data_IF_319054588462
#
_entry.id   IF_319054588462
#
_cell.length_a   1.000
_cell.length_b   1.000
_cell.length_c   1.000
_cell.angle_alpha   90.00
_cell.angle_beta   90.00
_cell.angle_gamma   90.00
#
_symmetry.space_group_name_H-M   'P 1'
#
loop_
_entity.id
_entity.type
_entity.pdbx_description
1 polymer ?
#
# COMPACT_ATOMS: atom_id res chain seq x y z
N UNK A 1 -21.25 -21.73 48.84
CA UNK A 1 -18.83 -21.93 48.19
C UNK A 1 -19.35 -23.33 47.60
N UNK A 2 -19.88 -24.34 47.52
CA UNK A 2 -20.17 -25.35 46.96
C UNK A 2 -20.59 -25.29 45.58
N UNK A 3 -21.63 -24.20 45.05
CA UNK A 3 -22.54 -24.10 44.17
C UNK A 3 -21.52 -23.11 43.20
N UNK A 4 -20.49 -22.30 43.77
CA UNK A 4 -19.60 -21.69 42.63
C UNK A 4 -18.34 -22.71 42.68
N UNK A 5 -17.71 -23.76 43.48
CA UNK A 5 -17.11 -24.25 42.92
C UNK A 5 -17.52 -25.25 41.99
N UNK A 6 -18.38 -25.85 41.77
CA UNK A 6 -18.69 -26.51 40.46
C UNK A 6 -18.97 -26.20 39.56
N UNK A 7 -19.65 -24.86 39.50
CA UNK A 7 -19.92 -23.90 38.54
C UNK A 7 -18.55 -23.77 38.05
N UNK A 8 -17.66 -23.19 38.82
CA UNK A 8 -16.19 -22.80 37.98
C UNK A 8 -15.15 -24.07 37.30
N UNK A 9 -15.32 -25.33 38.05
CA UNK A 9 -14.77 -26.52 37.59
C UNK A 9 -15.37 -26.93 36.31
N UNK A 10 -17.02 -26.65 35.70
CA UNK A 10 -17.47 -26.88 34.26
C UNK A 10 -17.16 -26.30 33.42
N UNK A 11 -17.09 -24.71 33.64
CA UNK A 11 -16.72 -24.16 32.87
C UNK A 11 -15.58 -23.92 32.29
N UNK A 12 -14.41 -24.70 33.24
CA UNK A 12 -12.30 -24.98 32.74
C UNK A 12 -12.60 -26.30 31.85
N UNK A 13 -13.14 -27.26 32.33
CA UNK A 13 -13.75 -28.25 31.42
C UNK A 13 -14.16 -28.24 30.05
N UNK A 14 -15.31 -27.67 30.46
CA UNK A 14 -16.02 -26.97 28.72
C UNK A 14 -14.97 -26.26 28.07
N UNK A 15 -13.89 -25.24 28.17
CA UNK A 15 -13.17 -24.65 27.70
C UNK A 15 -11.88 -25.12 27.62
N UNK A 16 -11.52 -26.12 28.05
CA UNK A 16 -10.06 -27.41 27.40
C UNK A 16 -10.71 -28.35 26.75
N UNK A 17 -11.51 -29.00 26.39
CA UNK A 17 -12.48 -29.82 25.41
C UNK A 17 -12.80 -28.81 23.99
N UNK A 18 -13.30 -27.69 24.47
CA UNK A 18 -13.50 -27.01 22.79
C UNK A 18 -12.05 -26.81 22.28
N UNK A 19 -11.28 -26.22 23.07
CA UNK A 19 -9.78 -26.06 22.75
C UNK A 19 -8.84 -27.60 21.80
N UNK A 20 -8.77 -28.74 22.55
CA UNK A 20 -8.88 -29.81 21.97
C UNK A 20 -9.68 -30.21 20.42
N UNK A 21 -10.16 -29.59 20.27
CA UNK A 21 -11.58 -29.64 19.09
C UNK A 21 -10.89 -29.00 18.52
N UNK A 22 -10.80 -27.99 18.74
CA UNK A 22 -10.05 -26.87 17.27
C UNK A 22 -8.80 -26.62 17.05
N UNK A 23 -7.54 -27.32 17.75
CA UNK A 23 -6.53 -27.57 17.43
C UNK A 23 -6.70 -28.91 16.18
N UNK A 24 -7.59 -30.21 16.90
CA UNK A 24 -7.97 -31.15 16.15
C UNK A 24 -8.50 -30.47 14.34
N UNK A 25 -8.98 -29.46 14.52
CA UNK A 25 -9.82 -29.29 13.38
C UNK A 25 -8.72 -28.51 12.41
N UNK A 26 -7.91 -27.18 12.81
CA UNK A 26 -6.72 -26.79 12.47
C UNK A 26 -5.97 -27.59 12.03
N UNK A 27 -5.43 -28.93 12.31
CA UNK A 27 -4.31 -29.60 12.01
C UNK A 27 -5.35 -30.55 11.39
N UNK A 28 -6.27 -30.54 10.49
CA UNK A 28 -7.36 -31.26 9.74
C UNK A 28 -6.94 -30.02 8.49
N UNK A 29 -7.28 -29.22 8.58
CA UNK A 29 -7.32 -27.80 7.86
C UNK A 29 -6.17 -27.87 6.90
N UNK A 30 -5.15 -27.72 8.10
CA UNK A 30 -3.13 -27.42 7.75
C UNK A 30 -3.24 -28.89 6.84
N UNK A 31 -3.75 -29.62 7.30
CA UNK A 31 -3.43 -31.12 6.70
C UNK A 31 -3.81 -31.47 4.99
N UNK A 32 -4.95 -30.47 4.54
CA UNK A 32 -5.55 -30.08 3.65
C UNK A 32 -6.64 -31.30 3.87
N UNK A 33 -6.83 -31.91 5.22
CA UNK A 33 -7.92 -32.69 4.78
C UNK A 33 -9.48 -32.39 5.16
N UNK A 34 -9.86 -31.55 4.14
CA UNK A 34 -10.83 -30.51 4.15
C UNK A 34 -12.09 -31.35 4.66
N UNK A 35 -12.54 -32.38 4.67
CA UNK A 35 -13.59 -32.94 5.05
C UNK A 35 -13.65 -33.32 7.16
N UNK A 36 -12.20 -34.00 7.10
CA UNK A 36 -12.62 -34.03 8.59
C UNK A 36 -12.32 -32.27 8.93
N UNK A 37 -11.62 -31.50 8.41
CA UNK A 37 -11.52 -30.29 9.11
C UNK A 37 -12.88 -29.50 8.76
N UNK A 38 -13.83 -29.97 7.81
CA UNK A 38 -15.29 -29.46 8.05
C UNK A 38 -16.05 -29.90 9.13
N UNK A 39 -16.10 -30.97 9.57
CA UNK A 39 -16.87 -31.89 10.38
C UNK A 39 -16.26 -30.93 11.78
N UNK A 40 -15.39 -31.27 12.51
CA UNK A 40 -14.60 -30.70 13.36
C UNK A 40 -14.58 -29.16 13.73
N UNK A 41 -14.63 -28.27 12.73
CA UNK A 41 -15.16 -27.00 13.21
C UNK A 41 -16.75 -26.92 13.43
N UNK A 42 -17.16 -27.29 12.53
CA UNK A 42 -18.79 -27.62 12.42
C UNK A 42 -19.39 -27.86 13.94
N UNK A 43 -18.51 -28.85 14.61
CA UNK A 43 -18.15 -29.10 15.79
C UNK A 43 -18.21 -28.57 17.19
N UNK A 44 -16.91 -28.05 16.17
CA UNK A 44 -16.05 -26.41 17.46
C UNK A 44 -17.31 -25.07 17.62
N UNK A 45 -17.81 -25.62 16.23
CA UNK A 45 -19.13 -23.83 16.54
C UNK A 45 -19.83 -24.11 17.09
N UNK A 46 -20.40 -25.20 17.52
CA UNK A 46 -21.67 -25.71 18.33
C UNK A 46 -21.37 -24.92 19.54
N UNK A 47 -20.04 -24.42 19.90
CA UNK A 47 -20.15 -23.84 21.68
C UNK A 47 -19.64 -23.04 21.74
N UNK A 48 -18.73 -22.35 20.36
CA UNK A 48 -17.80 -21.35 20.04
C UNK A 48 -18.76 -20.27 18.84
N UNK A 49 -19.80 -20.32 18.61
CA UNK A 49 -20.26 -19.17 17.61
C UNK A 49 -20.27 -18.66 17.13
N UNK A 50 -18.73 -17.35 17.76
CA UNK A 50 -18.61 -16.17 17.43
C UNK A 50 -16.92 -16.90 16.88
N UNK A 51 -16.64 -18.03 16.71
CA UNK A 51 -15.48 -17.44 15.99
C UNK A 51 -15.09 -17.26 14.73
N UNK A 52 -14.76 -15.91 14.46
CA UNK A 52 -15.02 -16.07 13.02
C UNK A 52 -13.76 -16.50 12.17
N UNK A 53 -12.43 -17.03 13.01
CA UNK A 53 -11.76 -17.97 12.10
C UNK A 53 -12.12 -19.15 11.68
N UNK A 54 -12.92 -19.83 13.20
CA UNK A 54 -13.43 -21.19 13.09
C UNK A 54 -14.43 -20.83 11.66
N UNK A 55 -15.40 -20.33 11.69
CA UNK A 55 -16.23 -19.99 10.12
C UNK A 55 -15.70 -19.47 8.95
N UNK A 56 -14.78 -19.05 8.89
CA UNK A 56 -13.87 -18.53 8.12
C UNK A 56 -13.34 -19.97 7.55
N UNK A 57 -12.25 -21.10 8.36
CA UNK A 57 -12.04 -22.55 7.85
C UNK A 57 -13.21 -23.36 7.50
N UNK A 58 -14.23 -23.28 8.61
CA UNK A 58 -15.22 -24.11 7.60
C UNK A 58 -15.66 -23.46 6.51
N UNK A 59 -15.79 -22.22 5.88
CA UNK A 59 -16.46 -22.10 4.49
C UNK A 59 -15.13 -22.16 3.68
N UNK A 60 -13.69 -22.32 4.16
CA UNK A 60 -12.68 -22.42 3.21
C UNK A 60 -12.69 -24.02 2.66
N UNK A 61 -12.79 -25.08 3.85
CA UNK A 61 -13.11 -26.35 3.46
C UNK A 61 -14.17 -27.00 2.88
N UNK A 62 -15.35 -26.01 3.11
CA UNK A 62 -16.56 -26.12 1.88
C UNK A 62 -16.17 -25.64 0.40
N UNK A 63 -15.66 -24.82 0.47
CA UNK A 63 -14.96 -24.60 -0.88
C UNK A 63 -14.03 -25.22 -1.69
N UNK A 64 -13.15 -25.89 -1.13
CA UNK A 64 -12.68 -26.96 -1.21
C UNK A 64 -13.13 -28.68 -1.97
N UNK A 65 -13.91 -28.63 -0.95
CA UNK A 65 -14.83 -29.64 -0.98
C UNK A 65 -16.11 -29.72 -1.83
N UNK A 66 -16.35 -28.35 -2.73
CA UNK A 66 -17.18 -28.20 -3.68
C UNK A 66 -18.47 -27.60 -3.68
N UNK A 67 -18.91 -27.64 -1.93
CA UNK A 67 -20.05 -27.56 -1.38
C UNK A 67 -20.15 -25.89 -1.42
N UNK A 68 -20.37 -25.00 -2.86
CA UNK A 68 -19.95 -23.61 -3.00
C UNK A 68 -21.26 -22.68 -2.00
N UNK A 69 -22.18 -23.45 -2.25
CA UNK A 69 -23.50 -22.70 -1.14
C UNK A 69 -23.15 -22.61 0.26
N UNK A 70 -23.16 -23.70 0.61
CA UNK A 70 -22.53 -23.81 2.31
C UNK A 70 -20.95 -22.69 2.49
N UNK A 71 -20.08 -22.86 1.53
CA UNK A 71 -19.56 -21.95 2.03
C UNK A 71 -19.72 -20.50 1.94
N UNK A 72 -20.33 -19.83 0.84
CA UNK A 72 -20.78 -18.79 1.22
C UNK A 72 -21.51 -18.43 1.86
N UNK A 73 -22.34 -19.07 2.66
CA UNK A 73 -23.55 -19.06 3.80
C UNK A 73 -22.29 -19.06 5.12
N UNK A 74 -21.44 -19.58 5.37
CA UNK A 74 -20.24 -19.43 6.20
C UNK A 74 -19.04 -18.61 6.41
N UNK A 75 -18.99 -18.11 4.80
CA UNK A 75 -18.13 -16.98 4.78
C UNK A 75 -18.99 -15.66 4.96
N UNK A 76 -20.31 -15.55 5.24
CA UNK A 76 -20.96 -14.57 5.93
C UNK A 76 -21.35 -14.44 6.99
N UNK A 77 -20.76 -15.90 8.15
CA UNK A 77 -21.10 -15.99 9.20
C UNK A 77 -19.42 -15.44 9.80
N UNK A 78 -18.48 -15.58 8.91
CA UNK A 78 -17.14 -15.13 9.29
C UNK A 78 -17.21 -14.07 9.23
N UNK A 79 -17.62 -12.81 7.86
CA UNK A 79 -17.44 -11.79 8.13
C UNK A 79 -19.04 -11.04 9.57
N UNK A 80 -19.96 -11.37 9.72
CA UNK A 80 -20.79 -11.04 10.98
C UNK A 80 -19.91 -10.97 12.02
N UNK A 81 -19.16 -12.00 12.29
CA UNK A 81 -18.19 -12.18 13.49
C UNK A 81 -16.66 -11.07 12.97
N UNK A 82 -16.50 -10.27 12.66
CA UNK A 82 -15.58 -9.47 11.99
C UNK A 82 -14.31 -10.88 11.62
N UNK A 83 -14.43 -11.30 10.92
CA UNK A 83 -13.25 -11.66 9.75
C UNK A 83 -12.79 -10.80 9.22
N UNK A 84 -11.41 -10.54 8.58
CA UNK A 84 -10.69 -9.63 8.04
C UNK A 84 -11.51 -9.93 6.66
N UNK A 85 -11.99 -8.50 5.94
CA UNK A 85 -13.32 -8.32 4.75
C UNK A 85 -12.45 -8.96 3.42
N UNK A 86 -11.28 -7.99 3.60
CA UNK A 86 -10.22 -8.64 2.21
C UNK A 86 -10.19 -10.44 1.54
N UNK A 87 -10.24 -11.37 2.87
CA UNK A 87 -10.29 -12.99 3.02
C UNK A 87 -11.70 -13.27 2.74
N UNK A 88 -12.83 -12.86 3.36
CA UNK A 88 -14.16 -12.85 3.00
C UNK A 88 -14.52 -12.76 1.86
N UNK A 89 -14.40 -11.46 1.52
CA UNK A 89 -14.95 -10.59 -0.04
C UNK A 89 -14.34 -11.70 -1.30
N UNK A 90 -12.88 -11.79 -1.00
CA UNK A 90 -12.08 -12.13 -1.98
C UNK A 90 -12.18 -14.09 -2.17
N UNK A 91 -12.35 -15.14 -1.11
CA UNK A 91 -12.62 -16.28 -1.08
C UNK A 91 -14.61 -16.24 -1.29
N UNK A 92 -15.43 -15.79 -1.38
CA UNK A 92 -16.58 -15.58 -1.52
C UNK A 92 -16.57 -15.42 -3.03
N UNK A 93 -16.15 -14.41 -3.31
CA UNK A 93 -15.90 -14.15 -5.03
C UNK A 93 -15.40 -15.68 -5.81
N UNK A 94 -14.54 -16.21 -5.36
CA UNK A 94 -14.30 -17.54 -5.98
C UNK A 94 -15.08 -18.43 -5.75
N UNK A 95 -15.88 -18.72 -4.92
CA UNK A 95 -17.31 -19.06 -4.51
C UNK A 95 -18.34 -19.36 -6.05
N UNK A 96 -18.43 -17.95 -5.66
CA UNK A 96 -19.50 -17.72 -6.80
C UNK A 96 -18.40 -18.14 -8.70
N UNK A 97 -17.55 -17.32 -8.49
CA UNK A 97 -16.81 -18.20 -9.70
C UNK A 97 -16.80 -19.24 -10.49
N UNK A 98 -16.43 -20.50 -9.06
CA UNK A 98 -16.41 -21.60 -9.08
C UNK A 98 -17.93 -22.48 -9.52
N UNK A 99 -19.00 -21.54 -9.03
CA UNK A 99 -20.56 -22.03 -9.34
C UNK A 99 -20.36 -21.12 -10.83
N UNK A 100 -19.77 -20.89 -11.44
CA UNK A 100 -20.25 -20.11 -12.78
C UNK A 100 -20.96 -18.40 -12.92
N UNK A 101 -21.25 -18.47 -11.47
CA UNK A 101 -21.85 -16.96 -11.31
C UNK A 101 -20.94 -15.84 -11.31
N UNK A 102 -20.59 -15.11 -12.59
CA UNK A 102 -19.79 -14.31 -12.57
C UNK A 102 -20.10 -12.76 -12.16
N UNK A 103 -21.40 -12.64 -12.05
CA UNK A 103 -21.95 -11.07 -11.71
C UNK A 103 -22.25 -11.23 -9.92
N UNK A 104 -22.35 -12.23 -9.46
CA UNK A 104 -22.22 -12.13 -8.06
C UNK A 104 -21.03 -12.07 -7.85
N UNK A 105 -19.82 -12.71 -8.47
CA UNK A 105 -18.23 -12.61 -7.89
C UNK A 105 -18.17 -10.92 -8.11
N UNK A 106 -18.09 -10.47 -9.21
CA UNK A 106 -18.30 -9.05 -9.62
C UNK A 106 -18.62 -8.01 -8.26
N UNK A 107 -20.32 -8.53 -7.84
CA UNK A 107 -21.25 -7.38 -6.23
C UNK A 107 -20.28 -7.69 -5.61
N UNK A 108 -19.88 -9.04 -5.49
CA UNK A 108 -19.16 -9.15 -3.81
C UNK A 108 -17.44 -8.57 -4.19
N UNK A 109 -16.80 -8.37 -4.69
CA UNK A 109 -15.40 -7.02 -5.03
C UNK A 109 -15.64 -6.24 -4.76
N UNK A 110 -17.03 -5.74 -5.63
CA UNK A 110 -17.13 -4.02 -5.30
C UNK A 110 -17.86 -3.85 -3.70
N UNK A 111 -18.30 -4.75 -3.46
CA UNK A 111 -19.10 -4.67 -1.64
C UNK A 111 -17.88 -4.87 -1.08
N UNK A 112 -16.91 -5.79 -1.05
CA UNK A 112 -15.94 -5.51 -0.31
C UNK A 112 -14.59 -5.05 -0.06
N UNK A 113 -14.91 -4.17 -1.66
CA UNK A 113 -13.71 -2.52 -1.53
C UNK A 113 -14.09 -1.52 -1.08
N UNK A 114 -15.84 -1.62 -0.78
CA UNK A 114 -16.54 -0.39 -0.32
C UNK A 114 -16.29 -0.52 1.15
N UNK A 115 -16.45 -1.66 1.90
CA UNK A 115 -15.72 -2.16 3.41
C UNK A 115 -14.67 -2.23 3.85
N UNK A 116 -13.57 -1.83 2.57
CA UNK A 116 -12.26 -1.46 2.79
C UNK A 116 -11.45 -2.62 2.91
N UNK A 117 -12.19 -3.59 1.90
CA UNK A 117 -10.69 -5.22 1.37
C UNK A 117 -9.97 -4.07 0.55
N UNK A 118 -8.66 -4.70 1.05
CA UNK A 118 -6.98 -4.09 0.63
C UNK A 118 -6.41 -5.08 0.18
N UNK A 119 -6.26 -6.87 -0.29
CA UNK A 119 -5.98 -7.43 -0.54
C UNK A 119 -5.82 -7.52 -2.59
N UNK A 120 -5.41 -6.52 -2.71
CA UNK A 120 -5.08 -6.04 -4.25
C UNK A 120 -4.25 -6.73 -4.83
N UNK A 121 -2.80 -6.98 -4.36
CA UNK A 121 -2.32 -8.53 -4.97
C UNK A 121 -2.58 -9.68 -5.58
N UNK A 122 -3.38 -9.96 -4.31
CA UNK A 122 -4.04 -11.26 -4.25
C UNK A 122 -5.32 -11.44 -5.53
N UNK A 123 -6.26 -10.39 -5.41
CA UNK A 123 -6.81 -10.49 -6.57
C UNK A 123 -6.54 -10.00 -8.33
N UNK A 124 -5.29 -9.42 -8.10
CA UNK A 124 -4.68 -9.31 -9.21
C UNK A 124 -3.71 -10.75 -9.98
N UNK A 125 -3.89 -11.46 -9.07
CA UNK A 125 -2.80 -12.28 -9.23
C UNK A 125 -3.33 -13.69 -9.13
N UNK A 126 -4.50 -13.79 -8.18
CA UNK A 126 -4.94 -15.51 -8.82
C UNK A 126 -5.61 -15.68 -9.71
N UNK A 127 -5.50 -16.76 -10.27
CA UNK A 127 -6.04 -17.09 -12.07
C UNK A 127 -7.45 -17.82 -11.52
N UNK A 128 -8.03 -17.62 -10.10
CA UNK A 128 -10.00 -18.19 -10.31
C UNK A 128 -10.55 -16.62 -10.91
N UNK A 129 -9.50 -15.71 -11.14
CA UNK A 129 -9.84 -13.97 -11.36
C UNK A 129 -9.84 -14.03 -13.02
N UNK A 130 -9.47 -15.14 -13.55
CA UNK A 130 -9.42 -14.65 -14.85
C UNK A 130 -10.32 -14.63 -15.93
N UNK A 131 -11.55 -15.81 -15.26
CA UNK A 131 -12.83 -15.74 -16.67
C UNK A 131 -12.92 -14.18 -16.07
N UNK A 132 -12.91 -12.81 -15.29
CA UNK A 132 -13.77 -12.13 -15.26
C UNK A 132 -12.45 -10.74 -15.37
N UNK A 133 -11.26 -10.33 -15.90
CA UNK A 133 -9.89 -10.06 -15.88
C UNK A 133 -10.78 -8.79 -16.30
N UNK A 134 -11.45 -8.97 -17.69
CA UNK A 134 -11.10 -7.86 -18.64
C UNK A 134 -12.50 -7.17 -18.37
N UNK A 135 -13.55 -7.69 -17.49
CA UNK A 135 -14.51 -7.50 -16.81
C UNK A 135 -14.60 -5.82 -16.57
N UNK A 136 -15.38 -4.50 -16.94
CA UNK A 136 -15.16 -3.44 -16.29
C UNK A 136 -15.42 -3.42 -15.35
N UNK A 137 -16.26 -3.73 -14.49
CA UNK A 137 -16.90 -4.27 -13.11
C UNK A 137 -15.50 -4.21 -12.07
N UNK A 138 -15.22 -5.77 -12.77
CA UNK A 138 -13.82 -6.03 -12.00
C UNK A 138 -12.86 -5.06 -12.31
N UNK A 139 -12.18 -4.36 -13.33
CA UNK A 139 -11.63 -3.25 -13.02
C UNK A 139 -11.70 -2.29 -12.07
N UNK A 140 -13.66 -2.01 -11.95
CA UNK A 140 -13.62 -1.13 -10.96
C UNK A 140 -13.08 -1.71 -9.35
N UNK A 141 -13.57 -3.03 -8.80
CA UNK A 141 -13.07 -3.45 -8.09
C UNK A 141 -12.01 -3.51 -7.87
N UNK A 142 -11.15 -3.93 -8.61
CA UNK A 142 -9.22 -4.08 -8.27
C UNK A 142 -9.17 -2.64 -8.17
N UNK A 143 -9.22 -1.22 -8.73
CA UNK A 143 -8.72 -0.27 -7.83
C UNK A 143 -9.01 0.49 -6.83
N UNK A 144 -10.34 0.27 -7.05
CA UNK A 144 -10.72 0.15 -5.12
C UNK A 144 -10.04 -0.17 -3.85
N UNK A 145 -10.12 -1.66 -4.68
CA UNK A 145 -8.95 -2.60 -3.78
C UNK A 145 -7.20 -1.94 -3.73
N UNK A 146 -6.74 -1.96 -4.79
CA UNK A 146 -5.45 -0.73 -5.07
C UNK A 146 -5.74 0.95 -4.14
N UNK A 147 -6.65 1.29 -4.46
CA UNK A 147 -6.21 2.44 -3.50
C UNK A 147 -6.68 2.53 -1.69
N UNK A 148 -7.20 0.97 -1.67
CA UNK A 148 -7.39 0.64 -0.49
C UNK A 148 -6.21 0.24 0.46
N UNK A 149 -5.53 -0.58 -0.47
CA UNK A 149 -4.05 -0.91 -0.23
C UNK A 149 -2.83 -0.02 -0.11
N UNK A 150 -3.33 1.18 -0.94
CA UNK A 150 -1.92 2.31 -1.07
C UNK A 150 -3.29 3.57 -1.07
N UNK A 151 -3.18 4.10 -0.09
CA UNK A 151 -4.01 4.71 0.31
C UNK A 151 -3.03 6.19 -0.17
N UNK A 152 -2.18 6.68 -0.65
CA UNK A 152 -1.21 7.54 -0.70
C UNK A 152 -1.43 7.51 -2.55
N UNK A 153 -2.43 6.99 -3.48
CA UNK A 153 -2.31 6.65 -4.68
C UNK A 153 -3.55 7.92 -4.88
N UNK A 154 -4.26 8.49 -3.75
CA UNK A 154 -5.47 9.11 -4.02
C UNK A 154 -5.51 10.14 -3.00
N UNK A 155 -4.21 10.55 -2.56
CA UNK A 155 -3.85 11.58 -1.41
C UNK A 155 -3.59 12.66 -2.15
N UNK A 156 -4.44 14.13 -2.02
CA UNK A 156 -3.58 15.15 -3.08
C UNK A 156 -2.30 15.77 -2.16
N UNK A 157 -2.31 15.82 -1.16
CA UNK A 157 -0.93 15.87 -0.24
C UNK A 157 0.12 14.99 -0.66
N UNK A 158 -0.01 13.76 -0.96
CA UNK A 158 1.25 12.71 -1.59
C UNK A 158 1.03 12.44 -2.78
N UNK A 159 0.26 13.07 -3.53
CA UNK A 159 0.68 13.54 -4.94
C UNK A 159 1.09 14.35 -5.21
N UNK A 160 1.14 15.34 -4.84
CA UNK A 160 1.34 16.97 -5.21
C UNK A 160 2.56 17.30 -5.85
N UNK A 161 3.82 16.30 -5.82
CA UNK A 161 4.96 16.52 -5.92
C UNK A 161 5.12 15.59 -7.95
N UNK A 162 3.62 14.67 -7.92
CA UNK A 162 3.66 14.35 -9.11
C UNK A 162 3.91 14.35 -10.40
N UNK A 163 3.75 15.91 -10.95
CA UNK A 163 4.32 16.86 -12.15
C UNK A 163 5.54 16.27 -12.41
N UNK A 164 6.54 15.94 -11.44
CA UNK A 164 7.79 15.78 -11.56
C UNK A 164 8.10 14.38 -11.73
N UNK A 165 7.21 13.84 -11.72
CA UNK A 165 7.22 11.89 -12.06
C UNK A 165 7.39 11.40 -13.45
N UNK A 166 8.52 11.20 -13.85
CA UNK A 166 8.76 10.67 -15.14
C UNK A 166 10.32 10.25 -15.35
N UNK A 167 10.76 10.03 -17.13
CA UNK A 167 12.13 9.87 -17.10
C UNK A 167 12.40 11.09 -18.04
N UNK A 168 13.67 12.16 -17.81
CA UNK A 168 13.88 13.64 -18.05
C UNK A 168 15.49 13.32 -18.24
N UNK A 169 15.37 14.24 -19.27
CA UNK A 169 17.11 14.63 -19.92
C UNK A 169 16.77 16.02 -19.17
N UNK A 170 18.09 16.33 -18.17
CA UNK A 170 18.44 17.53 -17.53
C UNK A 170 19.19 18.40 -18.18
N UNK A 171 18.80 19.89 -18.67
CA UNK A 171 19.51 21.07 -18.97
C UNK A 171 20.00 21.94 -18.13
N UNK A 172 21.50 22.47 -18.07
CA UNK A 172 21.38 23.59 -17.71
C UNK A 172 22.98 24.41 -18.00
N UNK A 173 22.97 25.62 -17.93
CA UNK A 173 23.62 26.38 -18.63
C UNK A 173 23.69 26.72 -20.11
N UNK A 174 22.98 25.92 -21.24
CA UNK A 174 22.72 25.95 -22.41
C UNK A 174 23.01 24.69 -22.68
N UNK A 175 23.76 23.39 -21.93
CA UNK A 175 23.94 22.09 -22.65
C UNK A 175 22.74 20.77 -21.45
N UNK A 176 22.94 19.82 -22.30
CA UNK A 176 22.40 18.35 -21.06
C UNK A 176 23.63 18.35 -20.12
N UNK A 177 23.44 18.11 -19.12
CA UNK A 177 23.88 17.83 -17.87
C UNK A 177 23.51 16.59 -17.11
N UNK A 178 22.84 16.04 -17.32
CA UNK A 178 22.11 14.62 -16.80
C UNK A 178 20.75 13.82 -17.38
N UNK A 179 20.90 12.99 -16.57
CA UNK A 179 19.34 12.19 -16.84
C UNK A 179 18.89 11.55 -15.52
N UNK A 180 17.73 12.03 -15.39
CA UNK A 180 16.55 11.52 -14.06
C UNK A 180 15.60 10.95 -14.41
N UNK A 181 15.62 9.46 -13.46
CA UNK A 181 14.29 8.61 -13.58
C UNK A 181 13.54 8.98 -11.87
N UNK A 182 12.37 9.24 -12.23
CA UNK A 182 11.85 9.72 -10.96
C UNK A 182 10.20 9.00 -11.13
N UNK A 183 10.51 8.18 -10.00
CA UNK A 183 9.35 6.93 -10.45
C UNK A 183 8.78 6.79 -8.65
N UNK A 184 7.62 6.41 -8.62
CA UNK A 184 6.48 6.23 -7.39
C UNK A 184 6.97 5.04 -6.72
N UNK A 185 7.07 4.80 -5.78
CA UNK A 185 7.52 4.32 -4.94
C UNK A 185 6.46 4.06 -3.57
N UNK A 186 6.47 2.83 -3.01
CA UNK A 186 6.12 2.22 -1.71
C UNK A 186 4.87 2.64 -1.89
N UNK A 187 4.06 2.23 -2.85
CA UNK A 187 2.60 2.22 -3.22
C UNK A 187 1.84 3.90 -2.85
N UNK A 188 3.19 4.76 -3.79
CA UNK A 188 2.12 6.08 -3.73
C UNK A 188 2.60 7.12 -2.29
N UNK A 189 3.42 6.75 -1.04
CA UNK A 189 3.81 7.09 -0.35
C UNK A 189 5.00 7.69 -0.08
N UNK A 190 6.16 7.30 -1.48
CA UNK A 190 7.52 8.13 -1.80
C UNK A 190 7.46 8.56 -3.32
N UNK A 191 8.17 9.27 -3.60
CA UNK A 191 9.10 9.75 -4.89
C UNK A 191 10.48 8.73 -5.00
N UNK A 192 10.60 8.40 -5.66
CA UNK A 192 12.46 7.79 -5.68
C UNK A 192 12.82 8.33 -6.56
N UNK A 193 13.91 9.10 -6.94
CA UNK A 193 14.75 9.83 -7.67
C UNK A 193 16.22 9.31 -7.97
N UNK A 194 16.07 8.88 -9.26
CA UNK A 194 17.72 8.31 -9.26
C UNK A 194 18.25 9.28 -10.95
N UNK A 195 19.29 10.48 -10.25
CA UNK A 195 19.83 11.20 -11.45
C UNK A 195 21.24 10.77 -11.39
N UNK A 196 21.95 10.72 -12.80
CA UNK A 196 23.06 10.34 -13.45
C UNK A 196 23.65 11.38 -14.21
N UNK A 197 24.99 11.90 -14.63
CA UNK A 197 25.53 12.56 -15.31
C UNK A 197 26.08 11.65 -16.20
N UNK A 198 26.88 12.47 -17.13
CA UNK A 198 27.83 12.03 -18.65
C UNK A 198 29.32 11.90 -17.45
N UNK A 199 29.39 12.24 -16.64
CA UNK A 199 30.54 11.77 -15.66
C UNK A 199 30.77 10.75 -14.62
N UNK A 200 31.52 11.03 -13.31
CA UNK A 200 31.62 9.79 -12.12
C UNK A 200 30.31 10.44 -10.88
N UNK A 201 29.58 11.56 -11.25
CA UNK A 201 28.53 11.75 -10.93
C UNK A 201 26.86 11.24 -10.99
N UNK A 202 26.52 10.78 -9.59
CA UNK A 202 25.48 10.29 -9.67
C UNK A 202 24.71 10.70 -8.04
N UNK A 203 23.36 10.57 -8.05
CA UNK A 203 22.56 10.47 -6.84
C UNK A 203 21.34 9.96 -6.94
N UNK A 204 20.80 9.77 -5.39
CA UNK A 204 18.95 8.90 -5.70
C UNK A 204 18.69 10.52 -4.29
N UNK A 205 17.12 10.38 -4.53
CA UNK A 205 16.35 10.75 -3.31
C UNK A 205 15.22 9.99 -3.34
N UNK A 206 14.94 9.94 -1.81
CA UNK A 206 13.48 9.33 -1.55
C UNK A 206 12.70 10.78 -1.08
N UNK A 207 11.73 11.34 -1.64
CA UNK A 207 10.50 12.42 -1.64
C UNK A 207 9.53 11.39 -0.87
N UNK A 208 8.82 12.07 0.77
CA UNK A 208 7.42 12.03 0.40
C UNK A 208 7.06 12.85 1.76
N UNK A 209 5.63 12.84 2.26
CA UNK A 209 4.69 13.81 2.50
C UNK A 209 4.69 13.04 3.96
N UNK A 210 4.56 13.76 4.93
CA UNK A 210 4.69 13.33 6.37
C UNK A 210 3.14 14.20 6.52
N UNK A 211 2.68 12.90 7.09
CA UNK A 211 0.96 13.35 7.67
C UNK A 211 0.72 14.05 9.10
N UNK A 212 2.13 13.58 9.77
CA UNK A 212 2.13 13.92 11.01
C UNK A 212 2.58 15.75 10.99
N UNK A 213 3.70 16.54 10.22
CA UNK A 213 3.82 17.55 10.45
C UNK A 213 3.30 18.26 8.91
N UNK A 214 2.79 17.76 8.34
CA UNK A 214 1.91 18.07 7.04
C UNK A 214 2.90 18.50 6.12
N UNK A 215 4.00 18.29 5.66
CA UNK A 215 5.16 18.66 4.99
C UNK A 215 6.03 17.54 4.19
N UNK A 216 5.95 17.98 2.79
CA UNK A 216 7.11 17.41 1.95
C UNK A 216 8.40 17.17 2.60
N UNK A 217 9.05 16.09 2.56
CA UNK A 217 10.78 15.97 3.09
C UNK A 217 11.25 15.11 1.58
N UNK A 218 12.33 15.61 1.37
CA UNK A 218 13.56 14.90 1.01
C UNK A 218 14.29 14.76 1.67
N UNK A 219 15.12 13.56 1.24
CA UNK A 219 16.50 12.87 1.44
C UNK A 219 17.01 12.77 0.34
N UNK A 220 18.25 13.62 0.46
CA UNK A 220 19.52 13.14 -1.00
C UNK A 220 20.88 12.48 -0.21
N UNK A 221 21.24 11.89 -1.51
CA UNK A 221 22.67 11.17 -1.31
C UNK A 221 23.24 11.19 -2.73
N UNK A 222 23.50 11.82 -2.98
CA UNK A 222 25.16 12.06 -3.75
C UNK A 222 26.50 11.15 -3.94
N UNK A 223 27.22 10.87 -5.05
CA UNK A 223 27.99 9.64 -5.22
C UNK A 223 29.50 10.71 -4.60
N UNK A 224 29.38 12.28 -4.45
CA UNK A 224 30.34 12.97 -3.68
C UNK A 224 30.51 12.85 -1.83
N UNK A 225 29.80 12.33 -1.90
CA UNK A 225 29.46 11.95 -0.23
C UNK A 225 28.35 13.58 -0.05
N UNK A 226 28.21 13.96 -0.64
CA UNK A 226 26.88 15.12 -0.64
C UNK A 226 25.47 14.02 -0.05
N UNK A 227 25.22 14.92 1.51
CA UNK A 227 23.42 14.44 1.95
C UNK A 227 23.21 15.39 2.29
N UNK A 228 21.56 15.91 1.71
CA UNK A 228 20.55 17.25 2.00
C UNK A 228 19.59 16.28 3.00
N UNK A 229 18.87 17.18 3.88
CA UNK A 229 17.64 16.74 4.55
C UNK A 229 16.84 17.73 4.57
N UNK A 230 15.88 17.86 3.14
CA UNK A 230 15.42 18.64 2.71
C UNK A 230 14.20 19.19 3.08
N UNK A 231 13.45 20.21 3.87
CA UNK A 231 11.74 20.15 4.52
C UNK A 231 11.16 21.34 3.84
N UNK A 232 9.67 21.11 3.40
CA UNK A 232 8.68 22.00 2.86
C UNK A 232 8.97 23.42 3.55
N UNK A 233 9.24 24.20 3.02
CA UNK A 233 8.89 25.87 3.30
C UNK A 233 7.70 26.62 2.79
N UNK A 234 7.43 26.39 1.00
CA UNK A 234 6.55 26.72 0.74
C UNK A 234 5.58 25.35 -0.23
N UNK A 235 5.02 25.53 -0.75
CA UNK A 235 3.90 24.88 -1.53
C UNK A 235 2.69 25.62 -2.64
N UNK A 236 2.55 25.14 -3.62
CA UNK A 236 1.46 26.04 -4.77
C UNK A 236 1.66 25.34 -5.84
N UNK A 237 0.05 25.17 -6.41
CA UNK A 237 -0.03 24.79 -7.62
C UNK A 237 1.20 24.05 -8.68
N UNK A 238 1.56 23.27 -9.33
CA UNK A 238 2.75 22.66 -9.84
C UNK A 238 4.33 23.67 -8.69
N UNK A 239 4.02 23.97 -8.10
CA UNK A 239 5.76 24.26 -7.27
C UNK A 239 5.33 23.94 -5.75
N UNK A 240 6.93 23.52 -5.42
CA UNK A 240 7.24 23.00 -4.24
C UNK A 240 8.40 23.70 -4.23
N UNK A 241 8.62 24.57 -3.10
CA UNK A 241 9.83 24.83 -2.36
C UNK A 241 10.42 24.26 -1.01
N UNK A 242 11.66 23.68 -0.47
CA UNK A 242 12.42 23.08 -0.03
C UNK A 242 13.76 23.90 0.42
N UNK A 243 13.72 23.62 1.49
CA UNK A 243 14.85 24.08 2.16
C UNK A 243 15.48 23.24 3.42
N UNK A 244 17.22 23.38 3.08
CA UNK A 244 17.88 22.41 3.93
C UNK A 244 19.32 23.03 4.23
N UNK A 245 20.09 22.76 5.83
CA UNK A 245 21.12 23.18 6.06
C UNK A 245 22.10 21.99 5.88
N UNK A 246 23.47 22.64 5.25
CA UNK A 246 24.29 22.14 4.66
C UNK A 246 25.64 22.22 5.32
N UNK A 247 26.23 21.41 6.07
CA UNK A 247 27.72 21.62 6.81
C UNK A 247 28.85 21.17 6.12
N UNK A 248 29.89 22.26 5.65
CA UNK A 248 31.11 21.86 5.01
C UNK A 248 31.82 20.97 5.83
N UNK A 249 32.67 20.56 5.88
CA UNK A 249 34.14 19.20 6.32
C UNK A 249 34.61 20.57 7.34
N UNK A 250 34.98 21.97 7.12
CA UNK A 250 35.16 23.15 8.08
C UNK A 250 34.40 23.62 9.03
N UNK A 251 32.95 23.15 8.98
CA UNK A 251 32.38 23.12 9.98
C UNK A 251 31.52 24.57 9.55
N UNK A 252 31.73 25.27 8.27
CA UNK A 252 30.77 26.08 8.07
C UNK A 252 29.10 25.55 7.28
N UNK A 253 28.37 26.53 7.93
CA UNK A 253 26.81 26.40 7.60
C UNK A 253 26.47 27.00 6.38
N UNK A 254 25.97 26.68 5.53
CA UNK A 254 25.26 26.92 4.90
C UNK A 254 23.52 26.69 4.67
N UNK A 255 22.72 27.41 3.81
CA UNK A 255 21.34 27.07 3.52
C UNK A 255 21.13 26.60 2.30
N UNK A 256 20.66 25.61 2.00
CA UNK A 256 20.54 25.59 0.35
C UNK A 256 18.57 25.73 0.29
N UNK A 257 18.18 26.43 -0.40
CA UNK A 257 16.98 26.33 -1.14
C UNK A 257 16.38 25.74 -2.44
N UNK A 258 15.61 24.59 -2.20
CA UNK A 258 15.39 24.14 -3.77
C UNK A 258 13.78 24.29 -4.00
N UNK A 259 13.70 25.10 -5.05
CA UNK A 259 12.54 24.93 -5.89
C UNK A 259 11.91 24.35 -6.86
N UNK A 260 11.09 23.61 -7.35
CA UNK A 260 10.14 22.79 -8.27
C UNK A 260 9.33 23.86 -8.80
N UNK A 261 9.40 24.00 -10.21
CA UNK A 261 8.14 24.33 -10.74
C UNK A 261 7.73 23.79 -12.25
N UNK A 262 6.58 23.97 -12.23
CA UNK A 262 5.95 22.89 -13.48
C UNK A 262 6.15 24.11 -14.61
N UNK A 263 6.43 23.71 -16.01
CA UNK A 263 5.96 24.86 -16.66
C UNK A 263 5.17 24.35 -17.62
N UNK A 264 4.36 25.72 -18.16
CA UNK A 264 3.35 25.44 -19.14
C UNK A 264 3.47 24.80 -20.25
N UNK A 265 4.73 24.19 -21.10
CA UNK A 265 5.27 23.31 -21.82
C UNK A 265 5.55 22.11 -21.26
N UNK A 266 5.13 21.56 -20.00
CA UNK A 266 5.49 20.12 -19.84
C UNK A 266 6.80 20.34 -19.10
N UNK A 267 7.61 20.61 -19.21
CA UNK A 267 8.63 20.85 -18.58
C UNK A 267 8.57 21.20 -17.20
N UNK A 268 9.79 20.32 -16.41
CA UNK A 268 10.08 21.39 -14.93
C UNK A 268 10.91 21.95 -14.73
N UNK A 269 11.16 23.19 -13.58
CA UNK A 269 12.69 23.63 -13.54
C UNK A 269 12.85 23.15 -12.25
N UNK A 270 13.55 23.04 -11.94
CA UNK A 270 14.49 23.14 -10.98
C UNK A 270 15.71 23.83 -10.46
N UNK A 271 14.84 24.90 -9.29
CA UNK A 271 15.90 26.05 -9.10
C UNK A 271 16.62 25.57 -7.47
N UNK A 272 18.48 25.75 -7.65
CA UNK A 272 18.80 25.97 -6.13
C UNK A 272 19.68 27.08 -6.12
N UNK A 273 19.27 27.05 -4.90
CA UNK A 273 20.24 28.85 -4.40
C UNK A 273 20.62 28.16 -3.05
N UNK A 274 21.61 28.72 -2.68
CA UNK A 274 22.63 28.94 -1.73
C UNK A 274 22.58 30.06 -0.81
N UNK A 275 22.64 30.58 0.07
CA UNK A 275 22.88 31.15 1.31
C UNK A 275 23.59 31.24 2.71
N UNK A 276 24.48 31.96 2.71
CA UNK A 276 25.96 31.78 3.73
C UNK A 276 25.63 33.17 4.89
N UNK A 277 24.43 33.73 4.69
CA UNK A 277 23.93 34.96 5.66
C UNK A 277 23.08 35.07 6.61
N UNK A 278 22.51 33.64 6.65
CA UNK A 278 21.15 33.08 7.10
C UNK A 278 20.28 33.38 6.80
N UNK A 279 20.12 32.93 4.91
CA UNK A 279 18.91 33.94 4.08
C UNK A 279 18.66 35.06 3.76
N UNK A 280 19.47 35.92 4.09
CA UNK A 280 19.60 37.29 4.00
C UNK A 280 19.48 37.89 2.47
N UNK A 281 20.17 36.71 1.91
CA UNK A 281 20.67 36.89 -0.11
C UNK A 281 21.11 35.35 -0.29
N UNK A 282 20.55 35.25 -1.34
CA UNK A 282 20.32 33.82 -2.33
C UNK A 282 21.20 34.01 -3.64
N UNK A 283 22.12 33.07 -3.91
CA UNK A 283 22.60 32.89 -5.08
C UNK A 283 22.31 31.79 -6.30
N UNK A 284 21.93 32.14 -7.10
CA UNK A 284 21.74 30.26 -7.77
C UNK A 284 23.08 29.72 -8.04
N UNK A 285 22.79 28.68 -7.76
CA UNK A 285 23.51 26.98 -7.26
C UNK A 285 23.22 26.34 -8.44
N UNK A 286 22.67 26.17 -8.62
CA UNK A 286 21.85 26.06 -10.01
C UNK A 286 20.48 25.79 -10.45
N UNK A 287 20.35 25.91 -12.09
CA UNK A 287 19.44 25.96 -12.63
C UNK A 287 19.21 25.46 -13.53
N UNK A 288 18.19 24.34 -12.96
CA UNK A 288 18.28 23.14 -14.29
C UNK A 288 16.89 23.36 -14.75
N UNK A 289 16.66 22.49 -16.09
CA UNK A 289 15.34 22.58 -16.83
C UNK A 289 15.09 21.00 -17.20
N UNK A 290 14.00 20.19 -16.62
CA UNK A 290 14.29 18.55 -16.80
C UNK A 290 13.18 18.69 -18.40
N UNK A 291 13.60 18.23 -19.20
CA UNK A 291 12.72 17.64 -20.44
C UNK A 291 12.14 16.63 -20.43
N UNK A 292 10.92 15.86 -20.47
CA UNK A 292 11.12 14.71 -20.69
C UNK A 292 11.50 13.99 -22.10
N UNK A 293 12.33 12.24 -21.83
CA UNK A 293 12.76 11.59 -22.65
C UNK A 293 10.86 11.80 -23.27
N UNK A 294 11.28 11.51 -25.02
CA UNK A 294 10.69 11.12 -25.65
C UNK A 294 10.85 9.61 -25.41
N UNK A 295 8.84 9.00 -25.48
CA UNK A 295 8.83 7.66 -26.01
C UNK A 295 9.02 6.75 -27.14
#
# INVERSE_FOLDING_TARGET
MKNILIIILSTVYISLFAQDIKETADKHFNDRDWEKAATAFEQYLRTNATDSTAWYNLAFSNMKLKKYDDAIAFYNKAEEYNFPISNVSINRAKSYLLKGDRAQAIAELKSGAEKGASAYIRLRSDMEFDPIRNDKGFAEALEKYRINAYPCLSSTDHRHLDFWVGEWEVFARGGKVGDNSITIANGGCAIHESYSTSHNYSGQSINYYDPIDKKWHQHWVGSAGDVYNYLETAKDNGMLRLESKFQNRNGEVSLSRMTFTLQGDGTVRQLMESSTDDGKTWTIAFDGLYKRKNE
#
